data_IF_948448574522
#
_entry.id   IF_948448574522
#
_cell.length_a   1.000
_cell.length_b   1.000
_cell.length_c   1.000
_cell.angle_alpha   90.00
_cell.angle_beta   90.00
_cell.angle_gamma   90.00
#
_symmetry.space_group_name_H-M   'P 1'
#
loop_
_entity.id
_entity.type
_entity.pdbx_description
1 polymer ?
#
# COMPACT_ATOMS: atom_id res chain seq x y z
N UNK A 1 -27.08 -9.25 41.84
CA UNK A 1 -26.50 -9.40 40.44
C UNK A 1 -25.91 -10.84 39.80
N UNK A 2 -26.09 -11.75 39.42
CA UNK A 2 -25.68 -13.25 39.27
C UNK A 2 -23.75 -13.30 39.23
N UNK A 3 -23.42 -13.98 39.88
CA UNK A 3 -21.94 -13.62 39.96
C UNK A 3 -21.44 -14.21 38.30
N UNK A 4 -22.36 -15.12 37.42
CA UNK A 4 -21.87 -15.57 36.48
C UNK A 4 -22.58 -14.49 35.28
N UNK A 5 -23.39 -13.71 35.35
CA UNK A 5 -23.67 -12.30 34.31
C UNK A 5 -22.48 -12.03 34.62
N UNK A 6 -21.67 -11.43 35.77
CA UNK A 6 -20.76 -10.22 35.62
C UNK A 6 -19.79 -11.07 35.11
N UNK A 7 -19.60 -12.16 35.33
CA UNK A 7 -18.31 -12.72 34.93
C UNK A 7 -17.96 -12.98 33.40
N UNK A 8 -19.53 -13.30 32.63
CA UNK A 8 -19.94 -13.42 31.28
C UNK A 8 -19.66 -11.76 30.63
N UNK A 9 -20.06 -11.00 30.87
CA UNK A 9 -20.22 -9.65 30.29
C UNK A 9 -19.04 -8.89 30.51
N UNK A 10 -17.93 -9.12 31.58
CA UNK A 10 -16.52 -9.30 31.50
C UNK A 10 -16.13 -9.37 30.28
N UNK A 11 -16.30 -10.54 30.05
CA UNK A 11 -15.20 -11.67 28.72
C UNK A 11 -15.88 -11.13 27.50
N UNK A 12 -17.14 -10.95 27.05
CA UNK A 12 -17.72 -10.66 26.63
C UNK A 12 -16.97 -8.76 26.28
N UNK A 13 -17.50 -8.15 26.77
CA UNK A 13 -16.88 -6.71 26.65
C UNK A 13 -15.18 -6.61 26.50
N UNK A 14 -14.34 -7.88 26.77
CA UNK A 14 -12.92 -8.07 26.80
C UNK A 14 -12.91 -8.53 25.38
N UNK A 15 -13.63 -9.23 24.50
CA UNK A 15 -13.19 -9.92 23.49
C UNK A 15 -13.74 -8.57 22.42
N UNK A 16 -14.94 -7.98 22.75
CA UNK A 16 -15.48 -6.86 21.69
C UNK A 16 -14.35 -6.13 21.62
N UNK A 17 -13.87 -5.51 22.75
CA UNK A 17 -12.84 -4.37 22.70
C UNK A 17 -11.53 -5.06 22.30
N UNK A 18 -10.92 -5.66 22.52
CA UNK A 18 -10.07 -6.29 21.45
C UNK A 18 -10.52 -6.70 20.58
N UNK A 19 -11.49 -7.07 19.01
CA UNK A 19 -11.97 -6.87 18.07
C UNK A 19 -11.68 -5.73 17.65
N UNK A 20 -12.40 -4.91 18.11
CA UNK A 20 -12.13 -3.21 18.00
C UNK A 20 -11.03 -2.41 17.52
N UNK A 21 -10.23 -3.03 18.84
CA UNK A 21 -8.77 -2.55 18.63
C UNK A 21 -8.24 -3.68 17.23
N UNK A 22 -8.57 -4.89 17.06
CA UNK A 22 -7.76 -5.16 16.05
C UNK A 22 -8.24 -4.65 14.49
N UNK A 23 -9.46 -4.46 14.66
CA UNK A 23 -10.18 -3.64 13.05
C UNK A 23 -9.29 -2.17 12.78
N UNK A 24 -9.69 -2.02 13.81
CA UNK A 24 -8.73 -0.55 13.90
C UNK A 24 -7.03 -0.24 13.51
N UNK A 25 -6.73 -1.34 14.21
CA UNK A 25 -4.91 -1.95 13.95
C UNK A 25 -5.13 -2.37 12.22
N UNK A 26 -5.77 -3.32 11.59
CA UNK A 26 -5.83 -3.26 10.19
C UNK A 26 -6.34 -2.44 9.60
N UNK A 27 -7.09 -1.95 9.86
CA UNK A 27 -7.39 -0.15 8.69
C UNK A 27 -6.29 0.55 8.93
N UNK A 28 -6.02 1.10 9.99
CA UNK A 28 -4.58 1.62 9.59
C UNK A 28 -3.43 1.19 8.82
N UNK A 29 -3.23 -0.33 9.30
CA UNK A 29 -1.93 -1.16 8.47
C UNK A 29 -2.26 -1.20 7.15
N UNK A 30 -3.89 -0.81 6.69
CA UNK A 30 -3.98 -1.07 5.69
C UNK A 30 -3.98 0.36 5.20
N UNK A 31 -4.21 1.17 5.56
CA UNK A 31 -4.65 2.45 4.95
C UNK A 31 -3.21 3.61 5.15
N UNK A 32 -2.79 3.53 5.86
CA UNK A 32 -1.90 4.34 6.54
C UNK A 32 0.05 3.74 6.41
N UNK A 33 0.40 2.76 7.09
CA UNK A 33 1.67 1.90 7.34
C UNK A 33 1.96 1.73 5.61
N UNK A 34 0.62 0.94 5.06
CA UNK A 34 1.18 0.09 3.97
C UNK A 34 1.75 1.23 2.86
N UNK A 35 0.51 2.45 2.78
CA UNK A 35 1.20 3.38 1.67
C UNK A 35 2.30 4.48 2.13
N UNK A 36 2.99 4.87 3.53
CA UNK A 36 3.68 4.81 3.96
C UNK A 36 4.92 3.95 3.71
N UNK A 37 5.15 3.27 3.90
CA UNK A 37 6.08 1.66 3.46
C UNK A 37 6.50 1.87 2.08
N UNK A 38 5.17 1.88 1.29
CA UNK A 38 5.31 1.74 -0.21
C UNK A 38 6.24 2.82 -0.96
N UNK A 39 5.69 4.40 -0.34
CA UNK A 39 6.52 5.00 -0.66
C UNK A 39 7.90 5.55 -0.20
N UNK A 40 8.19 4.95 0.68
CA UNK A 40 9.28 5.46 1.24
C UNK A 40 10.47 4.13 0.21
N UNK A 41 9.89 2.87 0.09
CA UNK A 41 10.41 1.40 -0.73
C UNK A 41 10.35 2.52 -1.96
N UNK A 42 9.44 2.71 -2.80
CA UNK A 42 9.63 3.52 -4.05
C UNK A 42 10.50 4.77 -4.35
N UNK A 43 11.03 5.51 -3.08
CA UNK A 43 11.99 6.48 -3.19
C UNK A 43 13.39 5.66 -2.94
N UNK A 44 13.68 4.73 -2.13
CA UNK A 44 14.89 4.27 -2.04
C UNK A 44 15.24 3.08 -2.60
N UNK A 45 14.46 2.59 -3.36
CA UNK A 45 14.58 1.19 -4.44
C UNK A 45 14.04 1.07 -5.59
N UNK A 46 12.68 1.81 -5.29
CA UNK A 46 11.51 1.68 -6.46
C UNK A 46 11.91 2.53 -7.99
N UNK A 47 12.54 3.32 -7.77
CA UNK A 47 13.50 4.40 -8.67
C UNK A 47 14.80 3.47 -9.33
N UNK A 48 15.05 2.86 -8.58
CA UNK A 48 16.74 1.94 -9.00
C UNK A 48 15.83 0.54 -9.79
N UNK A 49 14.78 -0.08 -9.43
CA UNK A 49 14.21 -1.34 -9.84
C UNK A 49 13.62 -0.97 -10.94
N UNK A 50 13.04 0.17 -11.55
CA UNK A 50 12.59 1.17 -12.34
C UNK A 50 14.06 0.75 -13.66
N UNK A 51 14.76 2.01 -13.71
CA UNK A 51 15.86 2.12 -14.34
C UNK A 51 16.52 0.36 -14.77
N UNK A 52 16.54 -0.67 -13.85
CA UNK A 52 17.26 -2.06 -14.22
C UNK A 52 15.94 -2.49 -15.52
N UNK A 53 14.59 -2.15 -15.03
CA UNK A 53 13.76 -2.80 -16.00
C UNK A 53 13.96 -2.14 -17.35
N UNK A 54 13.78 -0.57 -17.64
CA UNK A 54 14.18 0.21 -18.24
C UNK A 54 15.37 -0.07 -19.34
N UNK A 55 16.58 -0.44 -18.85
CA UNK A 55 18.20 -0.51 -19.15
C UNK A 55 18.06 -1.85 -19.87
N UNK A 56 17.73 -3.12 -18.87
CA UNK A 56 17.24 -4.06 -19.96
C UNK A 56 16.00 -4.26 -21.29
N UNK A 57 14.94 -3.35 -21.22
CA UNK A 57 14.49 -3.31 -22.28
C UNK A 57 15.23 -2.64 -23.35
N UNK A 58 15.63 -1.94 -22.87
CA UNK A 58 16.61 -1.01 -24.16
C UNK A 58 17.92 -1.83 -24.39
N UNK A 59 18.68 -2.39 -23.90
CA UNK A 59 19.59 -3.26 -23.94
C UNK A 59 18.52 -4.65 -24.91
N UNK A 60 17.88 -5.20 -24.76
CA UNK A 60 16.88 -5.96 -25.82
C UNK A 60 16.54 -5.65 -26.95
N UNK A 61 16.05 -4.42 -27.25
CA UNK A 61 15.99 -3.45 -28.38
C UNK A 61 16.93 -3.41 -28.90
N UNK A 62 18.48 -2.96 -28.43
CA UNK A 62 19.23 -2.70 -29.16
C UNK A 62 19.94 -4.14 -29.69
N UNK A 63 20.14 -5.41 -28.99
CA UNK A 63 20.89 -6.37 -29.45
C UNK A 63 19.38 -7.26 -30.55
N UNK A 64 18.03 -6.87 -30.66
CA UNK A 64 17.45 -7.41 -31.39
C UNK A 64 17.39 -6.58 -32.84
N UNK A 65 17.83 -5.38 -32.79
CA UNK A 65 17.75 -4.38 -33.66
C UNK A 65 18.90 -4.48 -34.67
N UNK A 66 20.22 -4.90 -33.76
CA UNK A 66 21.48 -5.07 -34.15
C UNK A 66 21.26 -6.62 -35.10
N UNK A 67 20.68 -7.84 -34.59
CA UNK A 67 20.61 -9.09 -35.13
C UNK A 67 19.82 -9.22 -36.33
N UNK A 68 18.61 -8.45 -36.10
CA UNK A 68 17.53 -8.10 -37.57
C UNK A 68 18.24 -7.65 -39.32
N UNK A 69 19.71 -6.60 -38.54
CA UNK A 69 19.57 -5.80 -39.41
C UNK A 69 21.05 -6.94 -40.33
N UNK A 70 21.72 -7.48 -39.25
CA UNK A 70 22.98 -8.54 -39.36
C UNK A 70 22.41 -9.56 -40.34
N UNK A 71 21.26 -10.54 -39.59
CA UNK A 71 20.31 -11.30 -40.74
C UNK A 71 19.73 -10.27 -42.36
N UNK A 72 19.32 -9.51 -42.25
CA UNK A 72 19.02 -8.51 -43.42
C UNK A 72 20.05 -8.60 -44.10
N UNK A 73 21.40 -8.06 -43.53
CA UNK A 73 22.79 -8.47 -44.77
C UNK A 73 23.20 -9.36 -45.12
N UNK A 74 22.97 -10.71 -44.20
CA UNK A 74 23.22 -11.72 -44.92
C UNK A 74 22.64 -12.28 -46.03
N UNK A 75 21.32 -12.46 -45.87
CA UNK A 75 20.98 -12.05 -46.84
C UNK A 75 20.33 -11.34 -48.11
N UNK A 76 21.46 -10.45 -48.10
CA UNK A 76 21.18 -9.65 -49.02
C UNK A 76 19.68 -8.84 -49.35
N UNK A 77 19.07 -8.69 -47.98
CA UNK A 77 17.69 -7.99 -48.73
C UNK A 77 18.09 -6.87 -47.83
N UNK A 78 16.76 -5.88 -48.28
CA UNK A 78 17.03 -4.07 -47.80
C UNK A 78 15.43 -4.19 -47.24
N UNK A 79 16.37 -4.23 -45.76
CA UNK A 79 15.35 -4.06 -44.73
C UNK A 79 15.23 -2.27 -44.44
N UNK A 80 14.15 -1.54 -44.57
CA UNK A 80 13.57 -0.76 -44.48
C UNK A 80 13.54 -0.06 -42.51
N UNK A 81 14.65 0.97 -41.92
CA UNK A 81 14.33 0.81 -41.12
C UNK A 81 12.89 0.93 -39.98
N UNK A 82 11.67 1.73 -40.89
CA UNK A 82 10.49 1.43 -40.06
C UNK A 82 10.02 0.24 -40.19
N UNK A 83 10.39 -0.62 -40.68
CA UNK A 83 9.70 -2.55 -40.93
C UNK A 83 10.78 -3.00 -39.37
N UNK A 84 12.30 -2.77 -39.35
CA UNK A 84 12.80 -2.71 -38.08
C UNK A 84 12.26 -2.62 -37.13
N UNK A 85 11.70 -1.30 -36.80
CA UNK A 85 11.23 -0.43 -35.85
C UNK A 85 9.83 -1.34 -35.11
N UNK A 86 8.99 -1.38 -36.49
CA UNK A 86 7.53 -2.19 -36.21
C UNK A 86 7.51 -3.95 -35.74
N UNK A 87 9.01 -4.24 -36.54
CA UNK A 87 9.24 -5.78 -35.91
C UNK A 87 9.53 -5.72 -34.43
N UNK A 88 10.32 -4.50 -34.04
CA UNK A 88 10.71 -4.43 -32.55
C UNK A 88 9.79 -4.34 -31.22
N UNK A 89 8.80 -3.42 -31.98
CA UNK A 89 7.74 -3.05 -31.37
C UNK A 89 6.76 -4.44 -31.04
N UNK A 90 6.90 -5.08 -32.06
CA UNK A 90 5.45 -6.27 -31.97
C UNK A 90 6.39 -7.45 -31.12
N UNK A 91 7.83 -7.72 -31.48
CA UNK A 91 8.43 -9.14 -30.47
C UNK A 91 8.85 -8.57 -28.45
N UNK A 92 8.99 -7.07 -28.70
CA UNK A 92 9.18 -6.48 -27.40
C UNK A 92 7.59 -5.91 -26.41
N UNK A 93 6.72 -6.10 -26.69
CA UNK A 93 5.16 -5.46 -26.63
C UNK A 93 5.20 -5.16 -25.14
N UNK A 94 5.69 -6.80 -24.64
CA UNK A 94 5.33 -6.93 -22.99
C UNK A 94 6.08 -6.76 -22.17
N UNK A 95 7.39 -6.70 -22.86
CA UNK A 95 8.73 -5.73 -22.12
C UNK A 95 8.32 -4.48 -21.90
N UNK A 96 8.10 -3.62 -23.22
CA UNK A 96 7.45 -1.88 -22.86
C UNK A 96 6.83 -1.95 -22.42
N UNK A 97 5.24 -2.76 -22.16
CA UNK A 97 4.12 -2.53 -21.90
C UNK A 97 4.83 -2.89 -19.68
N UNK A 98 5.62 -3.56 -19.50
CA UNK A 98 6.64 -3.61 -18.41
C UNK A 98 6.98 -2.84 -17.82
N UNK A 99 7.72 -1.70 -18.56
CA UNK A 99 8.16 -0.55 -18.75
C UNK A 99 7.36 0.93 -18.12
N UNK A 100 6.19 0.62 -18.75
CA UNK A 100 5.24 1.90 -18.92
C UNK A 100 4.40 1.45 -17.60
N UNK A 101 4.13 0.24 -17.08
CA UNK A 101 3.15 -0.08 -16.07
C UNK A 101 4.47 0.36 -15.32
N UNK A 102 5.25 0.26 -14.43
CA UNK A 102 6.13 0.57 -13.60
C UNK A 102 6.47 1.91 -13.41
N UNK A 103 6.76 2.60 -14.67
CA UNK A 103 6.93 4.14 -14.49
C UNK A 103 5.49 4.92 -14.05
N UNK A 104 4.67 4.08 -14.41
CA UNK A 104 3.05 5.11 -13.61
C UNK A 104 3.01 4.99 -12.72
N UNK A 105 3.12 3.18 -12.19
CA UNK A 105 3.21 2.68 -10.63
C UNK A 105 4.47 4.15 -10.21
N UNK A 106 5.18 4.26 -10.42
CA UNK A 106 5.98 4.87 -9.31
C UNK A 106 5.83 5.98 -9.61
N UNK A 107 5.39 6.79 -10.85
CA UNK A 107 4.75 7.80 -10.69
C UNK A 107 3.76 8.39 -9.79
N UNK A 108 2.77 7.29 -9.92
CA UNK A 108 1.68 7.71 -9.09
C UNK A 108 1.85 7.20 -7.48
N UNK A 109 2.66 6.73 -7.06
CA UNK A 109 3.23 6.51 -5.58
C UNK A 109 3.89 7.84 -5.13
N UNK A 110 5.04 7.90 -6.14
CA UNK A 110 6.15 9.57 -5.78
C UNK A 110 4.98 10.91 -5.84
N UNK A 111 3.85 10.63 -6.33
CA UNK A 111 3.23 12.09 -6.74
C UNK A 111 2.40 11.91 -5.50
N UNK A 112 2.06 10.81 -4.64
CA UNK A 112 1.45 10.96 -3.37
C UNK A 112 1.84 11.93 -2.34
N UNK A 113 1.00 13.22 -1.84
CA UNK A 113 1.57 14.04 -1.35
C UNK A 113 2.26 13.42 0.24
N UNK A 114 2.96 13.40 0.59
CA UNK A 114 3.27 13.00 2.25
C UNK A 114 2.57 14.16 3.07
N UNK A 115 1.66 13.70 3.89
CA UNK A 115 0.83 14.28 4.84
C UNK A 115 1.51 15.36 5.83
N UNK A 116 2.76 15.41 5.92
CA UNK A 116 3.79 15.87 6.95
C UNK A 116 3.68 17.11 6.23
N UNK A 117 3.66 17.53 4.84
CA UNK A 117 3.31 19.01 4.37
C UNK A 117 1.83 19.67 4.88
N UNK A 118 0.44 19.03 4.95
CA UNK A 118 -0.44 19.50 5.32
C UNK A 118 -0.56 19.89 6.69
N UNK A 119 0.60 19.70 7.62
CA UNK A 119 0.10 19.81 9.02
C UNK A 119 1.12 20.98 9.63
N UNK A 120 1.67 21.63 8.86
CA UNK A 120 2.76 22.40 9.37
C UNK A 120 2.24 24.00 9.19
N UNK A 121 0.66 24.12 9.53
CA UNK A 121 0.23 25.43 9.90
C UNK A 121 -0.32 25.37 10.98
N UNK A 122 -0.04 24.80 11.95
CA UNK A 122 -0.39 24.48 13.40
C UNK A 122 0.41 24.40 14.46
N UNK A 123 0.89 25.34 15.29
CA UNK A 123 2.04 25.07 16.34
C UNK A 123 2.34 24.84 17.01
N UNK A 124 3.42 24.54 17.72
CA UNK A 124 4.55 24.21 18.48
C UNK A 124 3.68 23.29 20.10
N UNK A 125 3.25 22.09 20.22
CA UNK A 125 3.02 21.29 21.78
C UNK A 125 4.33 20.97 21.94
N UNK A 126 5.11 20.59 22.61
CA UNK A 126 5.70 19.73 23.59
C UNK A 126 5.60 18.04 23.30
N UNK A 127 7.15 17.61 23.15
CA UNK A 127 7.49 16.23 22.80
C UNK A 127 7.14 15.24 22.19
N UNK A 128 6.24 15.28 21.22
CA UNK A 128 5.58 14.44 20.02
C UNK A 128 5.93 15.18 19.34
N UNK A 129 5.92 14.59 17.68
CA UNK A 129 5.66 15.31 16.86
C UNK A 129 4.27 15.61 16.56
N UNK A 130 3.76 17.09 16.02
CA UNK A 130 1.93 17.56 15.91
C UNK A 130 1.40 16.12 15.20
N UNK A 131 2.17 15.37 14.51
CA UNK A 131 1.88 14.53 13.16
C UNK A 131 1.41 13.06 14.45
N UNK A 132 2.15 12.80 15.41
CA UNK A 132 1.42 11.65 16.17
C UNK A 132 0.61 11.89 17.07
N UNK A 133 0.24 13.12 17.69
CA UNK A 133 -1.02 13.24 18.75
C UNK A 133 -2.08 13.59 17.67
N UNK A 134 -2.03 13.95 16.65
CA UNK A 134 -3.02 13.69 15.62
C UNK A 134 -3.52 12.46 15.29
N UNK A 135 -2.53 11.64 14.93
CA UNK A 135 -2.67 10.20 14.52
C UNK A 135 -3.35 9.57 15.81
N UNK A 136 -2.66 9.55 16.67
CA UNK A 136 -3.71 9.07 18.28
C UNK A 136 -5.30 9.95 18.24
N UNK A 137 -5.29 11.01 18.22
CA UNK A 137 -6.50 11.61 18.29
C UNK A 137 -7.77 11.01 17.11
N UNK A 138 -7.06 10.73 15.80
CA UNK A 138 -8.09 10.10 14.98
C UNK A 138 -7.96 8.45 14.91
N UNK A 139 -7.50 8.08 15.87
CA UNK A 139 -7.28 6.57 15.71
C UNK A 139 -8.57 6.50 17.25
N UNK A 140 -8.63 7.37 18.07
CA UNK A 140 -9.37 6.92 19.00
C UNK A 140 -10.65 7.26 18.40
N UNK A 141 -10.97 8.64 17.45
CA UNK A 141 -12.35 9.26 17.16
C UNK A 141 -12.69 7.69 16.13
N UNK A 142 -11.73 7.31 15.20
CA UNK A 142 -12.21 5.84 14.20
C UNK A 142 -12.38 4.82 14.98
N UNK A 143 -11.80 4.31 16.22
CA UNK A 143 -11.83 3.76 17.36
C UNK A 143 -13.37 3.53 17.63
N UNK A 144 -14.23 4.43 17.74
CA UNK A 144 -15.66 4.97 18.56
C UNK A 144 -16.48 4.40 17.30
N UNK A 145 -15.84 5.48 16.07
CA UNK A 145 -16.70 4.77 15.25
C UNK A 145 -17.08 3.47 14.94
N UNK A 146 -16.13 2.89 14.93
CA UNK A 146 -15.96 1.37 14.43
C UNK A 146 -16.75 0.45 15.97
N UNK A 147 -16.81 0.68 16.90
CA UNK A 147 -17.61 0.41 17.83
C UNK A 147 -18.90 0.29 17.58
N UNK A 148 -19.62 1.87 17.22
CA UNK A 148 -20.96 1.95 16.69
C UNK A 148 -21.28 1.58 15.37
N UNK A 149 -20.54 1.54 14.34
CA UNK A 149 -20.87 1.89 12.97
C UNK A 149 -20.42 0.54 12.23
N UNK A 150 -19.50 -0.30 12.29
CA UNK A 150 -18.67 -1.56 11.80
C UNK A 150 -20.05 -2.72 11.49
N UNK A 151 -20.30 -2.47 10.17
CA UNK A 151 -20.91 -3.84 9.77
C UNK A 151 -20.46 -5.22 10.36
N UNK A 152 -19.37 -5.55 10.59
CA UNK A 152 -19.04 -6.93 11.31
C UNK A 152 -19.75 -7.20 12.90
N UNK A 153 -19.61 -5.97 13.32
CA UNK A 153 -20.11 -5.60 14.73
C UNK A 153 -21.52 -6.05 14.85
N UNK A 154 -22.14 -4.69 14.31
CA UNK A 154 -23.16 -4.40 13.41
C UNK A 154 -24.05 -5.26 12.03
N UNK A 155 -24.16 -7.02 12.72
CA UNK A 155 -24.96 -7.68 11.78
C UNK A 155 -26.05 -6.85 11.08
N UNK A 156 -27.25 -6.20 11.55
CA UNK A 156 -28.53 -6.09 11.25
C UNK A 156 -28.40 -4.45 11.12
N UNK A 157 -27.06 -3.72 10.97
CA UNK A 157 -27.37 -1.93 10.92
C UNK A 157 -28.56 -1.75 9.81
N UNK A 158 -28.30 -0.64 9.48
CA UNK A 158 -29.29 0.09 8.81
C UNK A 158 -28.38 0.07 7.14
N UNK A 159 -28.84 0.16 6.03
CA UNK A 159 -28.00 0.75 4.42
C UNK A 159 -27.41 2.32 5.30
N UNK A 160 -27.83 3.17 5.72
CA UNK A 160 -27.59 4.82 6.24
C UNK A 160 -26.56 4.51 7.22
N UNK A 161 -26.42 3.69 8.00
CA UNK A 161 -25.59 3.38 9.20
C UNK A 161 -23.85 2.66 8.42
N UNK A 162 -24.64 1.77 7.43
CA UNK A 162 -23.56 1.51 6.84
C UNK A 162 -22.55 2.39 5.56
N UNK A 163 -23.40 3.19 4.93
CA UNK A 163 -23.21 4.44 4.35
C UNK A 163 -22.61 5.48 4.65
N UNK A 164 -23.17 5.63 6.36
CA UNK A 164 -22.07 6.46 6.95
C UNK A 164 -20.59 6.10 7.62
N UNK A 165 -21.09 4.67 7.86
CA UNK A 165 -19.21 4.19 8.23
C UNK A 165 -18.44 4.29 7.07
N UNK A 166 -18.89 3.80 5.72
CA UNK A 166 -18.36 4.36 4.66
C UNK A 166 -17.79 5.21 4.20
N UNK A 167 -18.21 6.39 4.79
CA UNK A 167 -17.64 7.67 4.44
C UNK A 167 -16.59 8.00 6.04
N UNK A 168 -16.71 7.87 7.27
CA UNK A 168 -16.12 7.80 8.07
C UNK A 168 -14.64 7.19 7.47
N UNK A 169 -14.58 5.87 6.91
CA UNK A 169 -13.32 5.07 6.56
C UNK A 169 -12.60 6.03 5.30
N UNK A 170 -13.52 6.35 4.59
CA UNK A 170 -12.79 7.15 3.64
C UNK A 170 -12.25 8.51 4.81
N UNK A 171 -12.82 9.17 5.30
CA UNK A 171 -11.95 10.05 6.00
C UNK A 171 -11.10 9.71 6.74
N UNK A 172 -11.28 8.69 7.44
CA UNK A 172 -9.79 7.93 8.31
C UNK A 172 -9.00 7.47 7.00
N UNK A 173 -9.10 7.10 6.38
CA UNK A 173 -8.22 6.57 5.07
C UNK A 173 -7.44 7.81 4.49
N UNK A 174 -7.88 8.64 4.38
CA UNK A 174 -7.28 10.16 3.53
C UNK A 174 -6.89 10.82 4.93
N UNK A 175 -6.81 10.68 6.03
CA UNK A 175 -6.15 11.47 7.08
C UNK A 175 -7.01 12.12 7.36
N UNK A 176 -7.93 12.60 6.91
CA UNK A 176 -8.61 13.93 7.25
C UNK A 176 -9.33 14.23 8.50
N UNK A 177 -8.52 14.89 9.31
CA UNK A 177 -9.05 14.62 10.55
C UNK A 177 -10.02 15.81 11.03
N UNK A 178 -10.67 16.74 9.94
CA UNK A 178 -11.62 17.55 10.41
C UNK A 178 -12.87 16.81 9.79
N UNK A 179 -12.84 16.32 8.83
CA UNK A 179 -13.70 15.59 8.34
C UNK A 179 -14.61 14.25 9.63
N UNK A 180 -13.02 13.94 9.87
CA UNK A 180 -13.73 12.53 10.53
C UNK A 180 -14.05 12.96 12.02
N UNK A 181 -13.62 14.55 12.56
CA UNK A 181 -14.52 15.25 14.07
C UNK A 181 -15.65 15.17 13.71
N UNK A 182 -16.03 15.91 12.43
CA UNK A 182 -17.27 16.25 12.19
C UNK A 182 -18.23 14.79 12.45
N UNK A 183 -17.73 14.00 11.55
CA UNK A 183 -18.62 12.36 11.99
C UNK A 183 -18.78 11.84 13.10
N UNK A 184 -17.43 12.16 13.87
CA UNK A 184 -17.75 11.73 15.67
C UNK A 184 -18.86 12.77 16.39
N UNK A 185 -18.81 13.10 15.91
CA UNK A 185 -20.09 14.88 16.09
C UNK A 185 -21.24 14.08 15.22
N UNK A 186 -20.98 13.79 14.55
CA UNK A 186 -22.72 13.33 14.58
C UNK A 186 -22.92 11.82 14.71
N UNK A 187 -22.52 10.98 14.83
CA UNK A 187 -21.99 9.95 15.37
C UNK A 187 -22.40 9.66 17.24
N UNK A 188 -22.42 11.15 17.94
CA UNK A 188 -23.02 11.47 19.12
C UNK A 188 -24.35 10.78 19.31
N UNK A 189 -24.56 10.10 20.48
CA UNK A 189 -25.73 9.92 20.87
C UNK A 189 -26.40 11.04 21.10
N UNK A 190 -27.71 11.25 21.20
CA UNK A 190 -29.31 12.37 21.35
C UNK A 190 -29.10 12.14 22.83
N UNK A 191 -28.72 10.60 23.52
CA UNK A 191 -29.34 10.54 25.05
C UNK A 191 -28.21 10.21 25.15
N UNK A 192 -28.34 10.74 26.99
CA UNK A 192 -27.07 10.33 27.76
C UNK A 192 -27.65 8.88 28.46
N UNK A 193 -28.25 8.29 27.81
CA UNK A 193 -28.20 6.89 28.51
C UNK A 193 -27.64 5.79 27.84
N UNK A 194 -27.15 5.01 28.51
CA UNK A 194 -25.77 3.86 27.91
C UNK A 194 -26.98 3.15 27.67
N UNK A 195 -26.12 2.32 26.22
CA UNK A 195 -26.67 1.35 25.86
C UNK A 195 -26.91 0.34 26.58
N UNK A 196 -27.82 -0.04 27.21
CA UNK A 196 -28.89 -1.70 27.46
C UNK A 196 -27.46 -2.61 27.19
N UNK A 197 -27.13 -2.97 28.43
CA UNK A 197 -26.28 -4.33 28.90
C UNK A 197 -27.03 -5.65 28.03
N UNK A 198 -26.25 -6.41 26.75
CA UNK A 198 -26.67 -8.06 25.84
C UNK A 198 -26.71 -8.76 27.39
N UNK A 199 -28.26 -9.01 27.04
CA UNK A 199 -28.32 -10.29 28.11
C UNK A 199 -27.74 -11.43 28.12
N UNK A 200 -27.81 -12.31 29.40
CA UNK A 200 -26.45 -13.93 29.48
C UNK A 200 -26.85 -14.58 28.11
N UNK A 201 -27.74 -14.72 27.31
CA UNK A 201 -28.03 -16.05 26.34
C UNK A 201 -27.62 -14.87 25.01
N UNK A 202 -27.50 -13.92 25.03
CA UNK A 202 -27.05 -13.08 23.64
C UNK A 202 -25.54 -13.23 23.72
N UNK A 203 -25.11 -12.90 24.92
CA UNK A 203 -23.52 -13.05 25.05
C UNK A 203 -22.94 -14.23 24.47
N UNK A 204 -23.24 -15.15 25.70
CA UNK A 204 -23.23 -16.69 24.92
C UNK A 204 -23.42 -17.11 23.72
N UNK A 205 -24.42 -16.67 22.28
CA UNK A 205 -24.48 -16.86 21.35
C UNK A 205 -23.33 -15.82 20.58
N UNK A 206 -22.83 -14.71 20.99
CA UNK A 206 -21.94 -13.87 20.01
C UNK A 206 -20.76 -14.27 20.78
N UNK A 207 -20.48 -14.78 21.75
CA UNK A 207 -18.64 -15.18 21.86
C UNK A 207 -18.03 -15.73 21.25
N UNK A 208 -18.74 -17.06 20.66
CA UNK A 208 -17.82 -18.04 19.52
C UNK A 208 -17.78 -17.05 18.06
N UNK A 209 -19.12 -16.30 18.03
CA UNK A 209 -18.74 -15.61 16.87
C UNK A 209 -17.60 -14.17 16.85
N UNK A 210 -17.61 -13.73 17.93
CA UNK A 210 -16.58 -12.64 18.42
C UNK A 210 -15.16 -13.18 18.07
N UNK A 211 -14.97 -14.39 18.64
CA UNK A 211 -13.66 -15.37 18.78
C UNK A 211 -13.36 -15.51 17.43
N UNK A 212 -14.08 -16.13 16.55
CA UNK A 212 -13.71 -16.28 15.88
C UNK A 212 -13.46 -15.40 14.38
N UNK A 213 -14.48 -13.91 14.36
CA UNK A 213 -13.67 -12.92 13.62
C UNK A 213 -12.89 -11.85 14.07
N UNK A 214 -12.00 -12.12 15.14
CA UNK A 214 -10.98 -11.64 15.94
C UNK A 214 -9.78 -12.37 15.73
N UNK A 215 -10.07 -14.07 15.43
CA UNK A 215 -9.36 -14.84 14.53
C UNK A 215 -9.03 -14.90 13.23
N UNK A 216 -9.79 -14.40 12.91
CA UNK A 216 -9.63 -14.06 11.42
C UNK A 216 -9.18 -12.87 10.58
N UNK A 217 -9.27 -11.73 11.37
CA UNK A 217 -9.29 -10.18 11.40
C UNK A 217 -7.38 -10.46 11.78
N UNK A 218 -7.32 -11.18 12.78
CA UNK A 218 -5.60 -11.04 13.39
C UNK A 218 -5.03 -12.19 12.20
N UNK A 219 -5.21 -13.20 11.81
CA UNK A 219 -4.79 -13.59 10.51
C UNK A 219 -4.55 -12.63 9.25
N UNK A 220 -5.37 -12.33 8.95
CA UNK A 220 -5.84 -11.39 7.93
C UNK A 220 -4.66 -10.09 7.94
N UNK A 221 -4.49 -9.37 9.60
CA UNK A 221 -3.04 -8.79 9.38
C UNK A 221 -1.60 -9.38 9.46
N UNK A 222 -1.42 -10.71 9.77
CA UNK A 222 -0.90 -11.19 9.69
C UNK A 222 0.39 -11.12 8.41
N UNK A 223 -1.24 -11.55 7.34
CA UNK A 223 -1.19 -11.98 5.50
C UNK A 223 -0.47 -10.83 5.13
N UNK A 224 -1.12 -9.80 5.51
CA UNK A 224 -0.79 -8.33 5.04
C UNK A 224 0.92 -7.83 5.52
N UNK A 225 1.08 -8.09 6.56
CA UNK A 225 2.42 -7.83 7.56
C UNK A 225 3.54 -8.44 6.29
N UNK A 226 3.01 -9.59 5.74
CA UNK A 226 4.05 -10.77 5.13
C UNK A 226 3.64 -10.40 3.30
N UNK A 227 2.81 -9.64 3.08
CA UNK A 227 2.95 -8.99 1.95
C UNK A 227 3.34 -7.72 1.62
N UNK A 228 3.79 -7.34 0.40
CA UNK A 228 4.47 -6.13 -0.38
C UNK A 228 3.62 -4.63 -0.01
N UNK A 229 3.79 -3.63 0.34
CA UNK A 229 5.02 -3.32 0.81
C UNK A 229 5.94 -3.39 1.96
N UNK A 230 4.73 -4.05 3.02
CA UNK A 230 4.92 -4.11 4.35
C UNK A 230 6.01 -5.09 5.21
N UNK A 231 6.29 -6.13 4.14
CA UNK A 231 7.21 -7.22 4.07
C UNK A 231 8.82 -6.64 3.50
N UNK A 232 8.71 -5.28 3.05
CA UNK A 232 9.91 -4.83 2.90
C UNK A 232 10.20 -3.85 4.20
N UNK A 233 9.63 -3.69 5.03
CA UNK A 233 10.33 -2.82 6.10
C UNK A 233 11.52 -3.11 6.79
N UNK A 234 11.51 -4.64 6.77
CA UNK A 234 12.60 -4.80 7.21
C UNK A 234 14.24 -4.51 7.02
N UNK A 235 14.18 -4.48 5.36
CA UNK A 235 15.05 -4.05 4.30
C UNK A 235 15.15 -2.54 4.57
N UNK A 236 14.03 -1.84 4.45
CA UNK A 236 13.94 -0.30 4.76
C UNK A 236 14.58 0.37 6.00
N UNK A 237 14.83 -0.85 7.30
CA UNK A 237 15.05 -0.30 8.64
C UNK A 237 16.46 -0.60 9.00
N UNK A 238 17.25 -1.34 8.02
CA UNK A 238 18.70 -1.69 8.05
C UNK A 238 19.51 -0.95 6.87
N UNK A 239 20.10 0.03 7.40
CA UNK A 239 21.07 0.85 6.57
C UNK A 239 21.78 -0.25 5.77
N UNK A 240 22.30 -1.53 6.21
CA UNK A 240 23.37 -2.05 5.67
C UNK A 240 22.95 -2.58 4.55
N UNK A 241 21.50 -3.56 4.77
CA UNK A 241 20.71 -4.21 4.04
C UNK A 241 20.59 -3.43 2.70
N UNK A 242 20.04 -2.00 2.68
CA UNK A 242 19.47 -1.52 1.93
C UNK A 242 20.48 -0.60 1.11
N UNK A 243 21.72 -0.31 1.75
CA UNK A 243 23.07 -0.20 0.85
C UNK A 243 23.30 -1.03 0.02
N UNK A 244 23.24 -2.50 0.19
CA UNK A 244 23.84 -3.58 -0.52
C UNK A 244 22.84 -3.58 -1.65
N UNK A 245 21.61 -3.83 -1.11
CA UNK A 245 20.46 -3.98 -2.29
C UNK A 245 20.79 -2.39 -3.32
N UNK A 246 20.55 -1.30 -2.84
CA UNK A 246 21.03 -0.05 -3.38
C UNK A 246 22.27 -0.66 -4.83
N UNK A 247 23.14 -1.31 -4.31
CA UNK A 247 24.56 -1.34 -4.75
C UNK A 247 24.16 -2.73 -5.82
N UNK A 248 23.69 -3.52 -5.47
CA UNK A 248 23.24 -4.47 -6.68
C UNK A 248 22.38 -4.23 -7.72
N UNK A 249 21.49 -3.32 -7.24
CA UNK A 249 20.65 -2.79 -8.12
C UNK A 249 21.35 -1.41 -9.19
N UNK A 250 22.32 -1.25 -8.81
CA UNK A 250 23.21 -0.25 -9.19
C UNK A 250 24.22 -0.70 -10.16
N UNK A 251 24.47 -2.02 -9.84
CA UNK A 251 25.47 -3.09 -10.71
C UNK A 251 25.00 -3.46 -11.65
N UNK A 252 23.67 -3.82 -11.59
CA UNK A 252 22.81 -4.13 -12.46
C UNK A 252 22.38 -3.23 -13.80
N UNK A 253 22.08 -2.47 -13.39
CA UNK A 253 22.15 -1.06 -14.16
C UNK A 253 23.51 -0.54 -15.12
N UNK A 254 24.37 -0.82 -14.48
CA UNK A 254 25.54 -0.34 -15.20
C UNK A 254 25.79 -1.69 -16.41
N UNK A 255 25.48 -3.26 -15.64
CA UNK A 255 25.31 -3.88 -17.01
C UNK A 255 24.81 -4.18 -18.07
N UNK A 256 23.32 -3.54 -17.56
CA UNK A 256 22.50 -3.13 -18.72
C UNK A 256 22.95 -1.82 -19.90
N UNK A 257 23.81 -1.21 -19.32
CA UNK A 257 24.52 -0.01 -19.98
C UNK A 257 25.52 -0.77 -20.69
N UNK A 258 26.26 -1.31 -20.35
CA UNK A 258 27.13 -1.63 -20.78
C UNK A 258 27.46 -2.43 -22.26
N UNK A 259 25.80 -3.72 -21.96
CA UNK A 259 25.33 -4.52 -23.10
C UNK A 259 24.82 -3.54 -24.14
N UNK A 260 23.98 -2.56 -23.66
CA UNK A 260 23.58 -1.36 -24.54
C UNK A 260 24.51 -0.76 -25.69
N UNK A 261 25.59 -0.20 -24.71
CA UNK A 261 26.78 0.22 -25.59
C UNK A 261 27.55 -0.87 -26.54
N UNK A 262 27.57 -1.70 -26.18
CA UNK A 262 28.22 -2.78 -27.08
C UNK A 262 27.35 -3.36 -28.55
N UNK A 263 26.10 -2.94 -27.69
CA UNK A 263 25.17 -3.30 -29.03
C UNK A 263 25.27 -2.01 -29.96
N UNK A 264 25.14 -1.04 -29.02
CA UNK A 264 25.53 0.05 -30.04
C UNK A 264 26.30 0.74 -30.84
N UNK A 265 27.50 0.16 -30.64
CA UNK A 265 28.58 0.19 -31.66
C UNK A 265 28.52 -0.69 -32.37
N UNK A 266 28.40 -1.88 -32.24
CA UNK A 266 28.07 -2.88 -33.58
C UNK A 266 26.91 -2.54 -34.64
N UNK A 267 25.92 -1.81 -33.68
CA UNK A 267 24.57 -1.08 -35.15
C UNK A 267 25.95 -0.07 -36.05
N UNK A 268 26.46 0.95 -35.22
CA UNK A 268 27.13 2.03 -36.05
C UNK A 268 28.07 1.18 -36.92
N UNK A 269 29.28 -0.08 -36.54
CA UNK A 269 30.00 -0.44 -37.35
C UNK A 269 29.08 -0.91 -39.06
N UNK A 270 27.80 -1.63 -38.74
CA UNK A 270 26.88 -2.43 -39.44
C UNK A 270 26.25 -1.14 -40.51
N UNK A 271 26.36 0.05 -39.99
CA UNK A 271 25.44 0.75 -40.94
C UNK A 271 26.64 1.91 -41.84
N UNK A 272 27.80 1.89 -41.21
CA UNK A 272 28.97 2.49 -41.83
C UNK A 272 29.36 3.71 -40.81
N UNK A 273 28.54 3.65 -39.97
CA UNK A 273 28.69 5.59 -39.28
C UNK A 273 30.25 5.80 -38.61
#
# INVERSE_FOLDING_TARGET
MDEEYEKLLRVWKSLRDKLIDTLVARDELIFWTAADVEAEYMQKLGILEYKVVEFRYLAARMKLKVQLLQKAAEEQATLLLPQVEKKLDEQLKDQMKQVVNRRRHLNMVLSRRPLDRMVNGAGNVTGATPNQVLQQQMKQIYRSIVDRYHPILHVHQSQDDAAFFGSCAAAFRARDFLRLRQFDWMAMPISDKPAAEPGAETMRKELPRLRDLWAKTSEEIRRIKGAFPLNQQGILADDARLRERQKLLEEEIENQRTIYREEDAKLTELLGE
#
